data_IF_463354602300
#
_entry.id   IF_463354602300
#
_cell.length_a   1.000
_cell.length_b   1.000
_cell.length_c   1.000
_cell.angle_alpha   90.00
_cell.angle_beta   90.00
_cell.angle_gamma   90.00
#
_symmetry.space_group_name_H-M   'P 1'
#
loop_
_entity.id
_entity.type
_entity.pdbx_description
1 polymer ?
#
# COMPACT_ATOMS: atom_id res chain seq x y z
N UNK A 1 -35.21 -20.84 -11.64
CA UNK A 1 -35.44 -21.50 -10.60
C UNK A 1 -33.68 -20.68 -9.50
N UNK A 2 -34.82 -20.87 -8.23
CA UNK A 2 -34.53 -20.32 -7.08
C UNK A 2 -32.99 -19.73 -7.09
N UNK A 3 -33.23 -18.28 -6.80
CA UNK A 3 -32.40 -17.82 -5.58
C UNK A 3 -31.96 -18.59 -3.65
N UNK A 4 -30.44 -18.44 -3.48
CA UNK A 4 -30.20 -18.65 -2.34
C UNK A 4 -29.48 -19.68 -1.84
N UNK A 5 -28.37 -18.92 -1.43
CA UNK A 5 -27.53 -18.94 -0.47
C UNK A 5 -26.24 -18.22 -0.42
N UNK A 6 -26.43 -17.35 0.41
CA UNK A 6 -24.25 -16.17 0.60
C UNK A 6 -24.29 -16.92 1.65
N UNK A 7 -22.91 -17.20 1.31
CA UNK A 7 -21.87 -17.82 2.30
C UNK A 7 -21.40 -16.37 2.47
N UNK A 8 -20.81 -16.54 3.81
CA UNK A 8 -20.70 -15.70 4.66
C UNK A 8 -18.61 -15.38 4.11
N UNK A 9 -18.13 -14.08 3.99
CA UNK A 9 -17.28 -13.25 3.53
C UNK A 9 -16.16 -13.98 4.38
N UNK A 10 -14.90 -14.05 3.33
CA UNK A 10 -14.11 -15.08 4.06
C UNK A 10 -13.27 -14.28 4.79
N UNK A 11 -13.33 -13.32 5.76
CA UNK A 11 -12.10 -12.96 6.53
C UNK A 11 -12.07 -13.81 7.91
N UNK A 12 -12.72 -14.60 7.97
CA UNK A 12 -12.58 -15.81 8.76
C UNK A 12 -11.46 -16.87 8.88
N UNK A 13 -10.59 -17.17 7.33
CA UNK A 13 -9.92 -17.87 6.90
C UNK A 13 -8.27 -17.38 7.46
N UNK A 14 -7.77 -15.99 7.71
CA UNK A 14 -6.89 -16.21 8.17
C UNK A 14 -6.10 -16.22 9.53
N UNK A 15 -7.01 -16.60 10.58
CA UNK A 15 -7.09 -16.89 12.11
C UNK A 15 -7.02 -18.75 11.81
N UNK A 16 -7.20 -19.33 11.07
CA UNK A 16 -7.21 -20.58 10.95
C UNK A 16 -5.44 -20.86 10.90
N UNK A 17 -4.55 -20.57 10.16
CA UNK A 17 -3.34 -20.70 10.10
C UNK A 17 -2.52 -20.01 11.28
N UNK A 18 -2.91 -19.07 12.27
CA UNK A 18 -2.03 -18.78 13.11
C UNK A 18 -2.86 -19.45 14.21
N UNK A 19 -3.82 -20.85 14.50
CA UNK A 19 -4.11 -21.68 15.44
C UNK A 19 -3.28 -22.84 15.27
N UNK A 20 -2.36 -23.10 14.29
CA UNK A 20 -1.39 -24.30 14.45
C UNK A 20 0.02 -23.84 14.78
N UNK A 21 0.73 -22.59 15.23
CA UNK A 21 1.97 -22.05 15.84
C UNK A 21 1.76 -21.34 17.05
N UNK A 22 2.20 -22.07 18.22
CA UNK A 22 2.31 -21.93 19.54
C UNK A 22 2.45 -20.29 20.15
N UNK A 23 1.54 -19.90 21.11
CA UNK A 23 1.00 -18.98 22.12
C UNK A 23 2.05 -17.57 22.11
N UNK A 24 1.84 -16.40 21.84
CA UNK A 24 2.66 -15.73 21.77
C UNK A 24 3.59 -15.44 22.78
N UNK A 25 4.73 -15.22 22.87
CA UNK A 25 5.64 -14.58 23.89
C UNK A 25 4.87 -13.51 24.56
N UNK A 26 5.01 -13.95 25.68
CA UNK A 26 4.66 -12.59 27.02
C UNK A 26 5.99 -11.20 26.55
N UNK A 27 5.65 -10.47 25.81
CA UNK A 27 6.27 -9.50 26.10
C UNK A 27 5.65 -8.86 26.97
N UNK A 28 7.58 -8.07 27.90
CA UNK A 28 7.71 -7.05 28.51
C UNK A 28 6.57 -5.61 28.89
N UNK A 29 6.13 -5.48 29.63
CA UNK A 29 5.36 -4.43 29.43
C UNK A 29 6.04 -2.58 29.22
N UNK A 30 6.01 -2.21 27.78
CA UNK A 30 6.25 -1.01 27.40
C UNK A 30 5.13 -0.20 28.12
N UNK A 31 5.58 0.65 29.36
CA UNK A 31 4.77 1.97 29.74
C UNK A 31 3.58 2.42 29.26
N UNK A 32 2.50 2.15 30.41
CA UNK A 32 1.01 2.55 29.99
C UNK A 32 0.96 4.30 29.87
N UNK A 33 0.62 4.55 28.89
CA UNK A 33 0.10 5.56 28.61
C UNK A 33 -1.24 5.68 28.01
N UNK A 34 -1.85 6.20 28.92
CA UNK A 34 -3.76 5.91 29.07
C UNK A 34 -4.30 6.85 28.39
N UNK A 35 -3.86 6.58 26.54
CA UNK A 35 -4.76 7.47 25.34
C UNK A 35 -5.95 6.35 25.42
N UNK A 36 -6.98 6.78 24.72
CA UNK A 36 -8.00 6.00 24.49
C UNK A 36 -7.56 5.04 23.27
N UNK A 37 -7.35 3.96 23.04
CA UNK A 37 -7.33 3.29 22.37
C UNK A 37 -8.48 3.62 21.18
N UNK A 38 -8.20 4.27 20.18
CA UNK A 38 -8.77 4.75 18.91
C UNK A 38 -9.10 3.42 17.80
N UNK A 39 -10.44 3.06 18.14
CA UNK A 39 -10.91 1.78 17.69
C UNK A 39 -10.92 2.29 16.04
N UNK A 40 -10.61 1.47 15.12
CA UNK A 40 -10.05 1.66 13.57
C UNK A 40 -11.12 1.24 13.06
N UNK A 41 -11.96 1.76 12.18
CA UNK A 41 -13.13 1.10 11.70
C UNK A 41 -12.53 -0.16 10.58
N UNK A 42 -13.22 -1.43 10.18
CA UNK A 42 -12.94 -2.23 9.51
C UNK A 42 -12.53 -1.93 8.21
N UNK A 43 -11.74 -2.54 7.71
CA UNK A 43 -11.24 -2.19 6.66
C UNK A 43 -12.27 -3.65 5.51
N UNK A 44 -12.87 -2.87 4.14
CA UNK A 44 -13.19 -3.65 3.15
C UNK A 44 -11.75 -4.23 2.14
N UNK A 45 -12.46 -5.40 2.24
CA UNK A 45 -11.71 -6.46 1.41
C UNK A 45 -12.41 -5.49 -0.41
N UNK A 46 -10.91 -5.79 -1.04
CA UNK A 46 -10.95 -5.13 -1.90
C UNK A 46 -10.79 -6.56 -3.27
N UNK A 47 -10.40 -7.85 -2.41
CA UNK A 47 -10.07 -9.33 -3.44
C UNK A 47 -10.89 -10.18 -3.05
N UNK A 48 -11.28 -10.64 -4.31
CA UNK A 48 -12.35 -11.91 -4.53
C UNK A 48 -11.71 -12.88 -4.63
N UNK A 49 -11.20 -14.01 -3.94
CA UNK A 49 -10.94 -14.64 -4.26
C UNK A 49 -11.68 -16.12 -5.70
N UNK A 50 -11.51 -16.37 -6.63
CA UNK A 50 -12.78 -17.26 -7.32
C UNK A 50 -12.18 -18.59 -7.21
N UNK A 51 -11.08 -19.03 -7.58
CA UNK A 51 -10.27 -20.21 -7.69
C UNK A 51 -9.04 -19.97 -6.74
N UNK A 52 -8.30 -21.60 -6.30
CA UNK A 52 -7.37 -21.54 -5.70
C UNK A 52 -6.79 -22.93 -6.09
N UNK A 53 -5.63 -23.40 -6.21
CA UNK A 53 -5.07 -24.47 -6.61
C UNK A 53 -3.66 -24.49 -6.17
N UNK A 54 -3.23 -25.47 -5.19
CA UNK A 54 -2.12 -25.06 -4.05
C UNK A 54 -2.07 -23.79 -3.43
N UNK A 55 -0.81 -23.27 -3.37
CA UNK A 55 -0.69 -21.98 -3.01
C UNK A 55 -0.93 -21.02 -4.13
N UNK A 56 -1.59 -21.19 -5.53
CA UNK A 56 -2.18 -20.39 -6.12
C UNK A 56 -3.40 -19.96 -6.08
N UNK A 57 -3.68 -18.44 -6.49
CA UNK A 57 -5.01 -18.04 -6.37
C UNK A 57 -5.23 -16.80 -7.63
N UNK A 58 -6.59 -17.47 -7.79
CA UNK A 58 -7.26 -16.31 -9.03
C UNK A 58 -8.20 -15.81 -8.57
N UNK A 59 -9.03 -14.61 -9.03
CA UNK A 59 -9.85 -13.72 -8.22
C UNK A 59 -10.14 -12.09 -9.16
N UNK A 60 -10.64 -11.04 -8.47
CA UNK A 60 -10.53 -10.07 -8.91
C UNK A 60 -10.33 -9.08 -8.26
N UNK A 61 -9.51 -8.05 -8.08
CA UNK A 61 -9.00 -6.98 -7.45
C UNK A 61 -9.75 -5.71 -7.80
N UNK A 62 -10.63 -4.96 -6.98
CA UNK A 62 -11.37 -3.90 -7.97
C UNK A 62 -11.95 -4.09 -9.29
N UNK A 63 -12.51 -5.48 -9.74
CA UNK A 63 -12.53 -6.14 -11.00
C UNK A 63 -11.69 -6.41 -12.21
N UNK A 64 -10.56 -6.01 -11.33
CA UNK A 64 -8.94 -6.25 -12.63
C UNK A 64 -8.64 -7.99 -11.87
N UNK A 65 -8.68 -8.85 -12.88
CA UNK A 65 -8.85 -10.40 -13.09
C UNK A 65 -6.89 -10.41 -12.40
N UNK A 66 -7.24 -11.03 -11.04
CA UNK A 66 -5.44 -11.84 -10.48
C UNK A 66 -5.29 -12.98 -11.09
N UNK A 67 -3.62 -13.36 -11.15
CA UNK A 67 -2.77 -12.60 -10.91
C UNK A 67 -2.54 -11.60 -12.26
N UNK A 68 -1.88 -10.40 -11.99
CA UNK A 68 -1.74 -9.33 -12.68
C UNK A 68 -0.97 -8.26 -12.43
N UNK A 69 0.03 -7.93 -13.67
CA UNK A 69 0.92 -6.84 -13.17
C UNK A 69 0.13 -5.16 -13.07
N UNK A 70 1.11 -4.21 -12.69
CA UNK A 70 1.17 -2.99 -12.42
C UNK A 70 2.20 -2.06 -13.51
N UNK A 71 1.11 -1.61 -14.82
CA UNK A 71 1.78 -0.74 -15.30
C UNK A 71 2.29 0.56 -14.68
N UNK A 72 3.74 0.50 -15.02
CA UNK A 72 4.43 1.26 -13.93
C UNK A 72 4.28 2.74 -14.73
N UNK A 73 4.18 3.70 -14.26
CA UNK A 73 4.32 5.20 -14.78
C UNK A 73 5.89 5.95 -14.57
N UNK A 74 5.98 7.03 -15.36
CA UNK A 74 6.78 8.45 -14.41
C UNK A 74 5.67 9.46 -15.44
N UNK A 75 5.20 10.12 -13.98
CA UNK A 75 4.50 11.39 -13.84
C UNK A 75 3.23 10.72 -14.64
N UNK A 76 2.66 10.07 -14.38
CA UNK A 76 1.11 9.47 -14.60
C UNK A 76 1.09 8.96 -16.54
N UNK A 77 2.26 9.03 -16.89
CA UNK A 77 2.61 8.38 -18.26
C UNK A 77 3.00 7.00 -18.31
N UNK A 78 2.59 6.11 -19.36
CA UNK A 78 3.33 4.34 -19.18
C UNK A 78 4.82 4.92 -19.70
N UNK A 79 6.14 4.11 -19.83
CA UNK A 79 7.25 4.77 -20.46
C UNK A 79 7.29 4.70 -21.87
N UNK A 80 7.72 5.80 -22.46
CA UNK A 80 7.82 5.17 -24.01
C UNK A 80 6.75 4.75 -24.46
N UNK A 81 5.28 4.58 -23.88
CA UNK A 81 4.25 4.37 -24.98
C UNK A 81 3.15 5.32 -24.87
N UNK A 82 2.04 5.65 -25.99
CA UNK A 82 1.33 6.57 -26.08
C UNK A 82 0.22 5.27 -25.43
N UNK A 83 -0.88 6.47 -25.01
CA UNK A 83 -1.85 5.75 -24.12
C UNK A 83 -2.87 4.51 -25.23
N UNK A 84 -3.08 5.34 -26.40
CA UNK A 84 -3.84 4.58 -27.41
C UNK A 84 -2.69 2.95 -27.66
N UNK A 85 -1.66 2.93 -27.78
CA UNK A 85 -0.89 2.24 -27.65
C UNK A 85 -0.58 0.87 -26.43
N UNK A 86 -1.11 1.63 -25.53
CA UNK A 86 -0.93 0.96 -24.14
C UNK A 86 -2.25 0.36 -24.32
N UNK A 87 -3.55 0.75 -24.61
CA UNK A 87 -5.06 -0.04 -24.55
C UNK A 87 -4.91 -0.48 -25.44
N UNK A 88 -4.36 -1.03 -26.57
CA UNK A 88 -4.17 -2.15 -27.78
C UNK A 88 -3.43 -3.03 -27.52
N UNK A 89 -2.81 -3.10 -26.50
CA UNK A 89 -1.89 -3.81 -25.96
C UNK A 89 -2.40 -4.55 -24.64
N UNK A 90 -2.83 -3.64 -24.02
CA UNK A 90 -3.67 -3.95 -22.73
C UNK A 90 -4.59 -3.20 -22.57
N UNK A 91 -5.55 -4.74 -23.24
CA UNK A 91 -7.22 -3.94 -23.17
C UNK A 91 -7.40 -4.17 -21.85
N UNK A 92 -8.69 -3.23 -21.38
CA UNK A 92 -9.88 -3.58 -20.11
C UNK A 92 -9.19 -2.27 -18.99
N UNK A 93 -9.43 -2.77 -17.94
CA UNK A 93 -9.52 -1.94 -16.64
C UNK A 93 -7.58 -2.33 -16.01
N UNK A 94 -6.77 -1.29 -16.12
CA UNK A 94 -5.28 -1.62 -15.51
C UNK A 94 -5.29 -1.01 -14.28
N UNK A 95 -3.91 -1.81 -13.67
CA UNK A 95 -4.03 -1.23 -12.20
C UNK A 95 -2.64 -0.07 -12.65
N UNK A 96 -2.55 1.00 -12.09
CA UNK A 96 -1.83 1.83 -12.51
C UNK A 96 -0.91 2.33 -11.04
N UNK A 97 0.18 2.57 -11.31
CA UNK A 97 1.26 3.24 -10.31
C UNK A 97 1.52 4.28 -10.25
N UNK A 98 1.86 5.02 -9.66
CA UNK A 98 1.86 6.02 -9.44
C UNK A 98 2.91 6.66 -8.03
N UNK A 99 4.19 6.96 -8.68
CA UNK A 99 5.02 7.26 -7.22
C UNK A 99 4.76 8.37 -6.29
N UNK A 100 4.72 8.02 -4.83
CA UNK A 100 4.43 9.01 -4.54
C UNK A 100 5.36 10.50 -4.40
N UNK A 101 6.46 10.35 -4.53
CA UNK A 101 7.74 11.51 -5.24
C UNK A 101 6.89 11.77 -6.12
N UNK A 102 6.43 11.20 -7.36
CA UNK A 102 5.97 12.22 -8.44
C UNK A 102 4.77 13.11 -8.32
N UNK A 103 3.81 12.48 -7.27
CA UNK A 103 2.78 13.03 -6.88
C UNK A 103 2.84 14.39 -5.94
N UNK A 104 3.79 14.57 -4.96
CA UNK A 104 4.53 15.27 -4.10
C UNK A 104 4.99 16.45 -5.09
N UNK A 105 5.93 16.47 -6.10
CA UNK A 105 6.25 17.45 -6.98
C UNK A 105 4.86 18.22 -7.39
N UNK A 106 3.83 17.51 -7.69
CA UNK A 106 3.02 18.20 -8.71
C UNK A 106 1.58 18.47 -7.30
N UNK A 107 1.61 18.25 -6.03
CA UNK A 107 0.65 19.02 -5.40
C UNK A 107 0.30 20.82 -5.48
N UNK A 108 1.20 21.07 -5.88
CA UNK A 108 1.13 22.87 -5.74
C UNK A 108 0.38 22.60 -7.57
N UNK A 109 0.50 22.24 -8.43
CA UNK A 109 -0.31 22.02 -9.59
C UNK A 109 -1.39 21.67 -9.57
N UNK A 110 -2.16 20.78 -8.51
CA UNK A 110 -3.60 20.32 -8.33
C UNK A 110 -4.10 20.95 -7.20
N UNK A 111 -3.59 22.04 -6.73
CA UNK A 111 -4.14 22.72 -5.30
C UNK A 111 -4.81 24.05 -6.47
N UNK A 112 -3.88 24.39 -8.14
CA UNK A 112 -4.87 25.03 -8.59
C UNK A 112 -6.02 24.69 -9.17
N UNK A 113 -6.42 23.52 -9.06
CA UNK A 113 -7.89 23.33 -9.78
C UNK A 113 -8.29 22.07 -8.50
N UNK A 114 -8.96 22.64 -7.34
CA UNK A 114 -9.35 22.15 -6.13
C UNK A 114 -10.73 21.86 -6.92
N UNK A 115 -12.04 22.50 -7.40
CA UNK A 115 -12.64 22.38 -7.79
C UNK A 115 -13.65 20.97 -8.83
N UNK A 116 -12.29 20.45 -9.28
CA UNK A 116 -13.09 19.25 -10.16
C UNK A 116 -13.50 17.72 -9.45
N UNK A 117 -13.22 18.30 -7.96
CA UNK A 117 -13.43 16.80 -7.08
C UNK A 117 -12.44 15.27 -7.94
N UNK A 118 -11.98 15.34 -8.81
CA UNK A 118 -11.75 14.32 -10.03
C UNK A 118 -10.26 13.55 -9.69
N UNK A 119 -9.61 14.49 -8.50
CA UNK A 119 -8.31 14.20 -8.26
C UNK A 119 -7.19 14.43 -9.11
N UNK A 120 -6.61 12.77 -9.01
CA UNK A 120 -5.74 12.65 -10.18
C UNK A 120 -6.23 12.22 -11.47
N UNK A 121 -7.57 12.38 -11.37
CA UNK A 121 -7.97 12.36 -13.23
C UNK A 121 -8.20 13.09 -13.75
N UNK A 122 -8.39 14.48 -12.81
CA UNK A 122 -7.93 15.87 -13.38
C UNK A 122 -6.99 16.12 -14.32
N UNK A 123 -6.02 15.54 -13.95
CA UNK A 123 -4.20 16.13 -14.37
C UNK A 123 -3.90 14.61 -15.43
N UNK A 124 -4.61 13.33 -14.83
CA UNK A 124 -4.38 12.61 -16.22
C UNK A 124 -5.83 11.97 -16.70
N UNK A 125 -6.58 12.58 -17.00
CA UNK A 125 -7.79 11.49 -17.93
C UNK A 125 -7.98 10.54 -17.65
N UNK A 126 -6.78 10.13 -18.61
CA UNK A 126 -7.33 8.30 -19.16
C UNK A 126 -6.98 7.37 -17.90
N UNK A 127 -7.04 7.66 -16.89
CA UNK A 127 -6.76 7.44 -15.49
C UNK A 127 -8.32 6.61 -15.14
N UNK A 128 -9.73 7.53 -15.65
CA UNK A 128 -11.09 7.07 -15.16
C UNK A 128 -10.84 5.74 -15.20
N UNK A 129 -10.43 5.20 -16.49
CA UNK A 129 -11.22 3.48 -16.58
C UNK A 129 -10.27 2.73 -16.12
N UNK A 130 -9.38 3.18 -14.93
CA UNK A 130 -8.26 1.77 -14.34
C UNK A 130 -8.43 2.43 -12.76
N UNK A 131 -7.97 1.72 -12.01
CA UNK A 131 -7.09 1.63 -11.24
C UNK A 131 -5.75 2.56 -10.40
N UNK A 132 -6.21 3.62 -9.77
CA UNK A 132 -5.17 4.12 -9.64
C UNK A 132 -4.31 3.69 -8.21
N UNK A 133 -3.07 3.47 -8.19
CA UNK A 133 -2.25 2.55 -7.42
C UNK A 133 -0.84 3.51 -6.38
N UNK A 134 -1.52 4.49 -5.67
CA UNK A 134 -0.15 5.38 -4.86
C UNK A 134 0.97 4.09 -4.47
N UNK A 135 2.17 4.66 -4.71
CA UNK A 135 3.28 3.74 -4.51
C UNK A 135 4.68 4.41 -3.81
N UNK A 136 5.16 4.34 -2.96
CA UNK A 136 6.02 5.12 -2.64
C UNK A 136 7.20 4.07 -3.32
N UNK A 137 7.41 3.19 -3.51
CA UNK A 137 8.64 2.69 -4.65
C UNK A 137 8.31 3.16 -5.91
N UNK A 138 9.45 3.49 -6.44
CA UNK A 138 9.86 3.94 -7.63
C UNK A 138 10.62 2.96 -8.56
N UNK A 139 10.35 2.24 -9.09
CA UNK A 139 11.66 0.76 -9.70
C UNK A 139 12.64 1.53 -10.70
N UNK A 140 12.14 2.64 -11.06
CA UNK A 140 13.20 3.65 -12.13
C UNK A 140 14.16 4.37 -10.93
N UNK A 141 13.70 4.57 -10.25
CA UNK A 141 14.88 4.69 -8.76
C UNK A 141 15.65 3.83 -7.84
N UNK A 142 16.99 3.61 -7.71
CA UNK A 142 17.36 2.45 -7.09
C UNK A 142 18.61 3.15 -6.24
N UNK A 143 18.28 3.60 -5.16
CA UNK A 143 17.12 3.00 -3.93
C UNK A 143 16.38 4.02 -4.07
N UNK A 144 14.62 3.79 -3.91
CA UNK A 144 13.59 4.72 -4.11
C UNK A 144 12.74 5.02 -2.90
N UNK A 145 13.30 4.21 -1.78
CA UNK A 145 12.84 4.65 -0.51
C UNK A 145 13.82 4.49 0.46
N UNK A 146 13.60 5.60 1.60
CA UNK A 146 14.71 5.43 2.82
C UNK A 146 14.33 6.08 3.66
N UNK A 147 14.28 4.65 4.87
CA UNK A 147 13.93 5.03 6.45
C UNK A 147 14.43 6.63 7.13
N UNK A 148 13.89 7.34 7.49
CA UNK A 148 13.97 7.96 8.00
C UNK A 148 13.56 7.98 9.85
N UNK A 149 13.49 8.49 11.01
CA UNK A 149 13.30 8.49 12.12
C UNK A 149 11.52 8.67 12.06
N UNK A 150 11.58 10.30 11.73
CA UNK A 150 10.12 10.99 11.62
C UNK A 150 9.24 10.10 10.56
N UNK A 151 9.60 10.03 9.25
CA UNK A 151 9.23 9.98 8.01
C UNK A 151 10.21 9.18 6.88
N UNK A 152 9.32 9.08 5.82
CA UNK A 152 10.28 8.18 4.41
C UNK A 152 10.59 9.07 4.09
N UNK A 153 12.11 8.88 3.12
CA UNK A 153 12.34 9.81 2.17
C UNK A 153 12.20 8.98 0.86
N UNK A 154 11.71 10.02 -0.02
CA UNK A 154 11.54 8.94 -1.59
C UNK A 154 12.01 9.96 -2.32
N UNK A 155 12.73 9.30 -3.56
CA UNK A 155 13.62 9.94 -4.16
C UNK A 155 12.87 10.67 -5.30
N UNK A 156 13.40 11.82 -5.82
CA UNK A 156 12.44 12.82 -7.01
C UNK A 156 13.26 13.27 -8.04
N UNK A 157 13.02 13.67 -9.30
CA UNK A 157 13.39 13.87 -9.89
C UNK A 157 14.23 14.95 -9.30
N UNK A 158 13.84 16.23 -8.77
CA UNK A 158 14.19 17.33 -7.47
C UNK A 158 15.07 16.68 -6.36
N UNK A 159 15.29 15.48 -6.37
CA UNK A 159 16.04 14.89 -5.18
C UNK A 159 15.73 14.40 -4.39
N UNK A 160 16.26 14.18 -3.11
CA UNK A 160 15.51 13.46 -1.99
C UNK A 160 14.13 14.65 -1.21
N UNK A 161 13.31 13.44 -1.16
CA UNK A 161 12.05 14.50 -0.19
C UNK A 161 11.65 13.90 1.07
N UNK A 162 11.29 14.32 1.94
CA UNK A 162 10.78 13.81 2.82
C UNK A 162 9.33 13.59 3.13
N UNK A 163 8.56 12.49 3.56
CA UNK A 163 7.15 12.72 3.21
C UNK A 163 6.80 11.18 4.85
N UNK A 164 5.94 12.43 5.63
CA UNK A 164 5.54 11.59 6.83
C UNK A 164 4.14 11.51 6.43
N UNK A 165 3.30 10.25 7.22
CA UNK A 165 1.80 9.58 7.08
C UNK A 165 1.16 10.68 7.00
N UNK A 166 1.21 12.21 7.78
CA UNK A 166 0.10 13.18 7.57
C UNK A 166 0.57 13.76 6.08
N UNK A 167 1.94 14.25 5.73
CA UNK A 167 2.39 14.58 3.86
C UNK A 167 1.61 13.62 2.59
N UNK A 168 1.24 12.69 2.92
CA UNK A 168 0.71 11.41 2.73
C UNK A 168 -1.21 11.40 2.62
N UNK A 169 -1.19 12.10 3.63
CA UNK A 169 -2.65 12.45 3.49
C UNK A 169 -3.04 13.34 3.45
N UNK A 170 -2.53 14.40 3.17
CA UNK A 170 -2.44 15.54 1.89
C UNK A 170 -2.79 15.65 0.42
N UNK A 171 -1.44 14.61 0.61
CA UNK A 171 -1.68 14.00 -1.26
C UNK A 171 -2.39 13.17 -1.49
N UNK A 172 -3.22 12.32 -0.33
CA UNK A 172 -4.58 11.07 -0.80
C UNK A 172 -5.80 12.29 -1.43
N UNK A 173 -6.12 13.56 0.00
CA UNK A 173 -6.95 14.24 -0.16
C UNK A 173 -6.85 14.65 -1.56
N UNK A 174 -6.03 15.08 -2.36
CA UNK A 174 -5.87 16.27 -3.15
C UNK A 174 -5.36 15.12 -4.43
N UNK A 175 -5.04 13.82 -4.36
CA UNK A 175 -5.38 13.13 -5.56
C UNK A 175 -5.96 12.03 -6.05
N UNK A 176 -6.71 11.21 -4.68
CA UNK A 176 -8.05 10.53 -4.53
C UNK A 176 -7.35 9.24 -5.13
N UNK A 177 -6.56 8.64 -5.03
CA UNK A 177 -5.72 7.67 -5.57
C UNK A 177 -6.68 6.43 -4.78
N UNK A 178 -7.05 5.15 -5.68
CA UNK A 178 -8.09 4.31 -5.38
C UNK A 178 -7.37 3.10 -3.91
N UNK A 179 -6.07 3.15 -4.26
CA UNK A 179 -5.18 2.18 -3.35
C UNK A 179 -3.53 2.82 -2.99
N UNK A 180 -3.55 3.07 -1.85
CA UNK A 180 -2.21 3.25 -1.01
C UNK A 180 -1.10 2.82 -0.73
N UNK A 181 -0.62 2.90 -0.87
CA UNK A 181 0.90 2.16 0.30
C UNK A 181 1.07 2.33 1.02
N UNK A 182 0.86 2.02 2.56
CA UNK A 182 1.60 2.77 3.48
C UNK A 182 3.00 2.98 3.52
N UNK A 183 3.08 4.18 3.99
CA UNK A 183 4.90 4.49 4.39
C UNK A 183 5.33 3.02 4.86
N UNK A 184 6.80 2.72 4.25
CA UNK A 184 7.57 1.67 4.95
C UNK A 184 9.02 2.04 4.51
N UNK A 185 9.77 1.74 5.04
CA UNK A 185 11.43 1.82 4.91
C UNK A 185 11.58 0.41 3.91
N UNK A 186 12.30 0.87 2.50
CA UNK A 186 12.67 -0.91 1.75
C UNK A 186 13.99 -1.41 2.59
N UNK A 187 14.19 -2.15 3.36
CA UNK A 187 15.28 -3.01 3.14
C UNK A 187 15.78 -4.07 2.32
N UNK A 188 16.72 -4.10 1.76
CA UNK A 188 17.03 -5.18 0.29
C UNK A 188 17.55 -6.40 1.41
N UNK A 189 17.39 -7.30 0.44
CA UNK A 189 17.01 -8.90 1.53
C UNK A 189 19.12 -9.25 1.42
N UNK A 190 19.83 -8.19 0.84
CA UNK A 190 20.92 -8.47 1.12
C UNK A 190 21.94 -7.56 2.54
N UNK A 191 21.16 -6.94 3.28
CA UNK A 191 20.94 -6.76 4.04
C UNK A 191 20.93 -7.24 5.62
N UNK A 192 21.83 -8.03 6.54
CA UNK A 192 21.80 -8.56 7.32
C UNK A 192 21.73 -8.04 9.07
N UNK A 193 21.96 -6.17 8.68
CA UNK A 193 22.05 -6.10 10.13
C UNK A 193 20.75 -5.49 10.81
N UNK A 194 20.57 -6.89 12.00
CA UNK A 194 19.14 -7.18 12.19
C UNK A 194 18.68 -5.89 13.02
N UNK A 195 19.48 -5.10 13.51
CA UNK A 195 19.05 -3.69 14.11
C UNK A 195 18.39 -2.81 12.89
N UNK A 196 18.66 -2.55 11.53
CA UNK A 196 18.39 -1.77 10.95
C UNK A 196 16.85 -2.57 10.16
N UNK A 197 16.03 -4.21 10.35
CA UNK A 197 15.49 -4.58 10.02
C UNK A 197 14.39 -4.36 11.01
N UNK A 198 14.94 -4.49 12.68
CA UNK A 198 13.74 -4.13 13.60
C UNK A 198 13.61 -2.51 13.47
N UNK A 199 13.74 -1.98 13.18
CA UNK A 199 13.66 -0.45 12.55
C UNK A 199 13.11 -0.45 11.80
N UNK A 200 13.30 -0.92 10.86
CA UNK A 200 12.08 -0.83 9.66
C UNK A 200 10.87 -1.81 9.49
N UNK A 201 10.80 -2.90 10.70
CA UNK A 201 9.48 -3.33 11.14
C UNK A 201 8.66 -2.53 11.47
N UNK A 202 9.17 -2.10 13.21
CA UNK A 202 8.58 -1.37 14.00
C UNK A 202 8.31 -0.19 13.26
N UNK A 203 8.58 1.37 12.56
CA UNK A 203 8.47 2.18 11.84
C UNK A 203 7.25 1.98 11.00
N UNK A 204 7.29 0.96 9.96
CA UNK A 204 6.36 0.64 9.15
C UNK A 204 5.51 0.32 10.25
N UNK A 205 4.72 -0.21 10.63
CA UNK A 205 3.64 -0.50 12.31
C UNK A 205 3.00 0.84 12.41
N UNK A 206 4.55 1.32 13.10
CA UNK A 206 4.17 3.02 13.66
C UNK A 206 3.52 3.74 12.58
N UNK A 207 4.02 4.28 11.29
CA UNK A 207 3.48 4.27 10.65
C UNK A 207 2.38 4.56 10.02
N UNK A 208 1.98 3.12 9.69
CA UNK A 208 0.93 2.42 9.51
C UNK A 208 -0.42 2.68 10.11
N UNK A 209 -0.21 2.99 11.90
CA UNK A 209 -1.21 3.28 12.97
C UNK A 209 -1.14 4.57 12.62
N UNK A 210 -0.38 5.63 12.58
CA UNK A 210 -0.43 6.89 12.13
C UNK A 210 -1.45 7.33 10.94
N UNK A 211 -1.27 6.25 9.68
CA UNK A 211 -2.12 6.56 8.49
C UNK A 211 -3.53 6.24 8.93
N UNK A 212 -3.32 5.07 9.25
CA UNK A 212 -4.78 5.24 9.26
C UNK A 212 -5.44 5.34 10.50
N UNK A 213 -5.18 5.90 11.93
CA UNK A 213 -6.05 7.27 12.65
C UNK A 213 -6.50 7.89 11.98
N UNK A 214 -5.12 8.90 11.08
CA UNK A 214 -5.49 10.02 10.00
C UNK A 214 -6.56 10.04 9.01
N UNK A 215 -6.89 8.79 8.63
CA UNK A 215 -7.98 8.33 7.32
C UNK A 215 -8.92 8.42 8.08
N UNK A 216 -9.31 7.38 9.60
CA UNK A 216 -10.60 7.52 10.39
C UNK A 216 -10.94 8.93 10.59
N UNK A 217 -10.18 9.67 11.26
CA UNK A 217 -10.65 11.15 11.10
C UNK A 217 -11.07 11.80 9.62
N UNK A 218 -10.75 11.62 8.46
CA UNK A 218 -10.83 12.35 7.31
C UNK A 218 -12.11 11.70 7.04
N UNK A 219 -13.27 12.86 7.10
CA UNK A 219 -14.61 12.41 5.80
C UNK A 219 -14.47 12.62 4.70
N UNK A 220 -13.44 11.47 3.94
CA UNK A 220 -13.26 11.32 2.35
C UNK A 220 -14.69 10.84 1.78
N UNK A 221 -15.12 11.36 1.05
CA UNK A 221 -16.31 11.08 0.30
C UNK A 221 -16.36 10.06 -0.81
N UNK A 222 -14.91 9.66 -1.29
CA UNK A 222 -14.41 8.76 -1.89
C UNK A 222 -13.64 7.52 -1.08
N UNK A 223 -13.97 6.44 -1.68
CA UNK A 223 -13.52 5.08 -0.36
C UNK A 223 -12.03 4.82 -0.94
N UNK A 224 -11.10 4.77 -0.23
CA UNK A 224 -9.72 4.75 -0.62
C UNK A 224 -9.27 3.38 -0.05
N UNK A 225 -8.18 2.27 -0.54
CA UNK A 225 -7.61 1.22 0.51
C UNK A 225 -6.36 1.66 0.50
N UNK A 226 -5.66 1.27 2.06
CA UNK A 226 -4.76 0.67 2.76
C UNK A 226 -3.91 -0.65 1.89
N UNK A 227 -2.94 -0.05 1.88
CA UNK A 227 -1.92 -1.77 1.74
C UNK A 227 -1.01 -1.65 2.62
N UNK A 228 -0.71 -2.55 3.33
CA UNK A 228 0.75 -2.41 4.60
C UNK A 228 1.75 -3.05 3.84
N UNK A 229 2.93 -1.91 4.05
CA UNK A 229 4.27 -2.46 3.77
C UNK A 229 5.00 -3.65 4.75
N UNK A 230 5.19 -4.94 4.56
CA UNK A 230 5.47 -6.14 5.54
C UNK A 230 7.29 -6.00 4.55
N UNK A 231 8.01 -5.54 5.16
CA UNK A 231 9.71 -5.32 6.15
C UNK A 231 9.81 -6.61 6.71
N UNK A 232 11.02 -6.80 6.78
CA UNK A 232 12.01 -8.47 7.28
C UNK A 232 12.95 -8.84 6.61
N UNK A 233 14.10 -8.02 5.49
CA UNK A 233 14.87 -8.67 4.57
C UNK A 233 14.73 -10.23 4.31
N UNK A 234 15.64 -10.74 4.48
CA UNK A 234 16.19 -12.41 4.10
C UNK A 234 15.39 -13.14 5.55
N UNK A 235 15.74 -12.47 6.89
CA UNK A 235 15.48 -12.92 8.30
C UNK A 235 13.51 -13.63 8.24
N UNK A 236 13.75 -15.23 8.29
CA UNK A 236 12.78 -15.52 8.32
C UNK A 236 11.11 -15.21 9.68
N UNK A 237 12.50 -15.00 10.98
CA UNK A 237 11.48 -15.02 12.18
C UNK A 237 11.37 -13.02 12.13
N UNK A 238 11.99 -12.04 11.37
CA UNK A 238 11.32 -11.01 11.24
C UNK A 238 10.23 -10.86 10.66
N UNK A 239 10.63 -11.27 9.27
CA UNK A 239 9.20 -11.10 8.34
C UNK A 239 8.36 -11.69 8.92
N UNK A 240 8.00 -12.78 9.90
CA UNK A 240 6.89 -13.36 10.80
C UNK A 240 6.36 -12.46 11.56
N UNK A 241 7.48 -11.80 12.20
CA UNK A 241 7.04 -10.57 13.37
C UNK A 241 6.06 -9.69 12.54
N UNK A 242 6.70 -8.86 11.58
CA UNK A 242 5.66 -8.43 10.71
C UNK A 242 4.86 -8.22 10.34
N UNK A 243 4.73 -9.45 9.69
CA UNK A 243 3.59 -9.97 8.96
C UNK A 243 2.04 -10.22 10.07
N UNK A 244 2.88 -10.17 11.49
CA UNK A 244 2.01 -10.37 12.43
C UNK A 244 1.53 -8.93 12.71
N UNK A 245 2.65 -8.13 13.35
CA UNK A 245 2.07 -6.66 13.55
C UNK A 245 1.36 -6.36 12.59
N UNK A 246 1.44 -5.66 11.36
CA UNK A 246 0.53 -5.23 10.14
C UNK A 246 -0.78 -5.83 10.38
N UNK A 247 -1.07 -7.51 10.12
CA UNK A 247 -1.94 -7.90 10.22
C UNK A 247 -3.09 -7.77 11.35
N UNK A 248 -2.64 -7.21 12.24
CA UNK A 248 -3.36 -6.94 13.56
C UNK A 248 -4.22 -5.40 12.93
N UNK A 249 -3.62 -4.73 11.75
CA UNK A 249 -4.54 -3.46 11.56
C UNK A 249 -5.62 -3.88 11.11
N UNK A 250 -6.51 -2.53 10.78
CA UNK A 250 -7.67 -3.23 9.48
C UNK A 250 -6.75 -2.98 8.25
N UNK A 251 -6.26 -2.97 7.50
CA UNK A 251 -5.81 -3.42 6.23
C UNK A 251 -6.39 -3.79 4.69
N UNK A 252 -6.26 -3.63 4.09
CA UNK A 252 -7.41 -4.00 2.46
C UNK A 252 -6.37 -5.03 2.16
N UNK A 253 -5.16 -4.71 2.11
CA UNK A 253 -3.71 -5.75 1.23
C UNK A 253 -2.22 -5.42 2.18
N UNK A 254 -1.37 -6.22 1.71
CA UNK A 254 -0.08 -6.10 2.01
C UNK A 254 0.87 -6.08 1.10
N UNK A 255 1.99 -4.96 0.83
CA UNK A 255 2.96 -5.45 0.17
C UNK A 255 4.41 -6.15 0.93
N UNK A 256 4.70 -6.99 -0.68
CA UNK A 256 6.07 -7.69 0.13
C UNK A 256 7.01 -6.68 0.21
N UNK A 257 7.36 -6.01 1.05
CA UNK A 257 9.20 -5.31 1.06
C UNK A 257 10.23 -6.13 0.24
N UNK A 258 10.87 -5.51 -0.25
CA UNK A 258 12.50 -6.19 0.00
C UNK A 258 12.78 -7.47 -1.00
N UNK A 259 11.99 -7.90 -1.93
CA UNK A 259 12.18 -9.27 -2.95
C UNK A 259 12.90 -9.18 -4.14
N UNK A 260 13.73 -7.84 -4.13
CA UNK A 260 14.83 -8.03 -5.41
C UNK A 260 15.98 -8.43 -4.56
N UNK A 261 16.34 -9.60 -5.13
CA UNK A 261 18.12 -9.73 -5.35
C UNK A 261 18.61 -8.84 -6.10
N UNK A 262 19.47 -7.96 -5.61
CA UNK A 262 20.76 -7.88 -6.17
C UNK A 262 21.39 -8.52 -6.98
N UNK A 263 21.83 -8.30 -8.38
CA UNK A 263 22.44 -9.53 -9.22
C UNK A 263 23.72 -9.44 -8.33
#
# INVERSE_FOLDING_TARGET
>A
RHFGRGTPCRYCKWKLWMTEVGEPPKGDQLGSTDAPAVVLPPAESIFCVETAEGRARTGKLLDIPTPRFVVLTGRGFALHLRQEVLEEVLPGKQMIQLPVGDLHIRQELQKQWPEDGRGVRCLWPHFSKHVSYCSFRNPRLNPSVYGGEAACHVETVGGRRKVAPKDLLGIQQLFRADIVAAPAEEVPCDVVASRRLHRAANKSAEWLKELLEGKAAEESATPWHVLAGVQGGRDLKMRQKACAAVAAFPVAGFLIGGPRPTP
#
